data_IF_610907956791
#
_entry.id   IF_610907956791
#
_cell.length_a   1.000
_cell.length_b   1.000
_cell.length_c   1.000
_cell.angle_alpha   90.00
_cell.angle_beta   90.00
_cell.angle_gamma   90.00
#
_symmetry.space_group_name_H-M   'P 1'
#
loop_
_entity.id
_entity.type
_entity.pdbx_description
1 polymer ?
#
# COMPACT_ATOMS: atom_id res chain seq x y z
N UNK A 1 -30.43 -48.33 -8.75
CA UNK A 1 -29.45 -47.43 -8.50
C UNK A 1 -29.61 -45.91 -8.40
N UNK A 2 -30.62 -45.32 -8.03
CA UNK A 2 -31.90 -44.00 -8.15
C UNK A 2 -31.57 -43.38 -6.68
N UNK A 3 -31.26 -43.69 -5.26
CA UNK A 3 -31.70 -43.28 -4.51
C UNK A 3 -30.42 -43.30 -3.52
N UNK A 4 -29.54 -42.91 -3.90
CA UNK A 4 -27.73 -43.13 -2.88
C UNK A 4 -28.05 -41.21 -2.50
N UNK A 5 -29.09 -40.29 -3.47
CA UNK A 5 -28.17 -38.63 -3.18
C UNK A 5 -29.07 -37.95 -2.77
N UNK A 6 -30.47 -38.64 -1.77
CA UNK A 6 -31.06 -37.76 -0.82
C UNK A 6 -30.81 -37.94 0.24
N UNK A 7 -29.52 -37.43 1.00
CA UNK A 7 -29.54 -37.51 2.44
C UNK A 7 -28.70 -36.01 2.38
N UNK A 8 -29.85 -34.53 2.10
CA UNK A 8 -29.63 -33.67 2.17
C UNK A 8 -29.34 -33.72 3.79
N UNK A 9 -28.66 -33.72 4.49
CA UNK A 9 -28.70 -33.22 6.01
C UNK A 9 -29.20 -31.64 6.10
N UNK A 10 -29.86 -31.52 7.17
CA UNK A 10 -30.80 -30.63 7.86
C UNK A 10 -29.83 -29.63 7.81
N UNK A 11 -29.58 -28.41 7.38
CA UNK A 11 -29.19 -27.26 7.36
C UNK A 11 -29.16 -27.05 8.56
N UNK A 12 -28.44 -26.89 9.74
CA UNK A 12 -28.24 -26.31 11.07
C UNK A 12 -28.36 -25.72 11.14
N UNK A 13 -27.89 -24.50 10.15
CA UNK A 13 -27.29 -23.40 10.11
C UNK A 13 -28.33 -22.60 10.37
N UNK A 14 -28.29 -21.14 11.22
CA UNK A 14 -29.67 -20.24 11.61
C UNK A 14 -29.11 -19.05 10.93
N UNK A 15 -29.67 -18.44 10.00
CA UNK A 15 -29.40 -17.40 9.52
C UNK A 15 -29.84 -15.96 10.20
N UNK A 16 -28.84 -14.93 10.57
CA UNK A 16 -29.10 -14.38 11.96
C UNK A 16 -29.83 -12.77 10.45
N UNK A 17 -29.04 -12.44 9.60
CA UNK A 17 -29.28 -11.42 8.79
C UNK A 17 -28.65 -12.35 7.40
N UNK A 18 -29.66 -11.74 6.22
CA UNK A 18 -29.51 -11.67 4.94
C UNK A 18 -29.29 -10.08 4.45
N UNK A 19 -28.32 -10.02 3.83
CA UNK A 19 -28.57 -7.88 2.83
C UNK A 19 -28.26 -8.72 1.52
N UNK A 20 -28.26 -7.51 0.51
CA UNK A 20 -28.49 -8.10 -0.77
C UNK A 20 -26.65 -7.80 -1.31
N UNK A 21 -26.36 -8.32 -2.01
CA UNK A 21 -25.21 -8.09 -2.52
C UNK A 21 -25.32 -7.19 -3.78
N UNK A 22 -25.33 -5.96 -3.39
CA UNK A 22 -25.39 -4.90 -4.93
C UNK A 22 -24.64 -3.84 -4.41
N UNK A 23 -24.68 -2.62 -5.69
CA UNK A 23 -24.60 -1.05 -5.67
C UNK A 23 -22.94 -1.25 -5.39
N UNK A 24 -22.76 -0.28 -5.02
CA UNK A 24 -20.96 0.15 -4.54
C UNK A 24 -20.13 -1.27 -4.18
N UNK A 25 -21.07 -2.16 -3.04
CA UNK A 25 -19.99 -3.42 -2.67
C UNK A 25 -19.95 -4.58 -3.86
N UNK A 26 -20.98 -4.63 -4.67
CA UNK A 26 -20.74 -5.31 -5.54
C UNK A 26 -19.43 -4.99 -6.51
N UNK A 27 -19.72 -3.67 -6.93
CA UNK A 27 -18.89 -3.53 -7.85
C UNK A 27 -16.59 -3.34 -7.33
N UNK A 28 -17.48 -3.08 -6.21
CA UNK A 28 -15.31 -2.83 -5.81
C UNK A 28 -15.54 -4.90 -5.58
N UNK A 29 -16.22 -5.65 -5.25
CA UNK A 29 -15.79 -6.99 -5.15
C UNK A 29 -15.41 -7.62 -6.23
N UNK A 30 -16.62 -7.44 -7.27
CA UNK A 30 -15.79 -7.83 -8.81
C UNK A 30 -15.12 -7.07 -9.08
N UNK A 31 -14.32 -5.68 -9.18
CA UNK A 31 -12.72 -5.10 -9.57
C UNK A 31 -11.88 -6.04 -8.77
N UNK A 32 -12.16 -6.25 -7.56
CA UNK A 32 -11.25 -6.84 -6.40
C UNK A 32 -10.96 -8.60 -7.26
N UNK A 33 -12.20 -9.16 -7.50
CA UNK A 33 -11.89 -11.04 -8.13
C UNK A 33 -11.45 -10.40 -9.74
N UNK A 34 -11.79 -9.87 -9.95
CA UNK A 34 -11.17 -9.55 -11.50
C UNK A 34 -9.92 -9.31 -11.50
N UNK A 35 -9.04 -8.31 -10.48
CA UNK A 35 -7.67 -8.88 -10.44
C UNK A 35 -7.01 -9.53 -9.81
N UNK A 36 -7.62 -9.99 -8.59
CA UNK A 36 -6.93 -10.99 -8.30
C UNK A 36 -6.59 -12.29 -9.11
N UNK A 37 -7.93 -12.43 -9.50
CA UNK A 37 -7.94 -14.12 -10.55
C UNK A 37 -7.22 -13.97 -12.10
N UNK A 38 -7.00 -12.88 -12.47
CA UNK A 38 -6.80 -12.08 -13.95
C UNK A 38 -4.85 -11.68 -14.09
N UNK A 39 -4.66 -11.18 -12.66
CA UNK A 39 -3.16 -10.94 -12.49
C UNK A 39 -2.34 -12.14 -11.74
N UNK A 40 -0.93 -12.42 -12.29
CA UNK A 40 -0.87 -13.63 -11.02
C UNK A 40 0.54 -12.70 -10.03
N UNK A 41 -0.32 -12.98 -9.39
CA UNK A 41 0.34 -11.61 -8.33
C UNK A 41 1.54 -12.37 -7.48
N UNK A 42 2.26 -11.65 -7.30
CA UNK A 42 4.35 -12.11 -6.59
C UNK A 42 4.05 -10.84 -5.43
N UNK A 43 4.91 -11.41 -4.86
CA UNK A 43 4.77 -10.90 -3.20
C UNK A 43 5.98 -10.73 -2.87
N UNK A 44 6.52 -9.64 -2.85
CA UNK A 44 7.56 -9.25 -1.54
C UNK A 44 7.77 -8.99 -0.26
N UNK A 45 8.66 -9.07 0.70
CA UNK A 45 8.10 -8.72 2.01
C UNK A 45 9.52 -8.47 2.41
N UNK A 46 10.02 -6.94 3.13
CA UNK A 46 10.96 -6.98 3.75
C UNK A 46 10.49 -5.54 5.23
N UNK A 47 11.20 -6.25 6.09
CA UNK A 47 11.56 -5.70 7.01
C UNK A 47 12.66 -4.76 7.65
N UNK A 48 11.79 -3.35 7.76
CA UNK A 48 12.49 -2.01 7.82
C UNK A 48 12.39 -1.43 9.70
N UNK A 49 13.59 -1.05 9.68
CA UNK A 49 14.17 -0.61 11.01
C UNK A 49 13.24 1.13 10.70
N UNK A 50 12.67 1.38 11.64
CA UNK A 50 11.84 2.99 11.62
C UNK A 50 12.49 3.81 12.86
N UNK A 51 13.76 3.36 13.48
CA UNK A 51 14.52 4.32 14.18
C UNK A 51 14.36 5.93 13.64
N UNK A 52 15.31 5.66 12.48
CA UNK A 52 15.52 6.49 11.97
C UNK A 52 14.36 7.67 11.49
N UNK A 53 13.50 7.26 10.73
CA UNK A 53 12.10 7.55 9.97
C UNK A 53 11.43 7.76 11.30
N UNK A 54 11.44 7.50 12.39
CA UNK A 54 10.34 8.44 13.68
C UNK A 54 11.17 9.68 14.01
N UNK A 55 12.51 9.46 14.22
CA UNK A 55 13.04 10.67 14.88
C UNK A 55 12.92 12.12 13.39
N UNK A 56 13.45 11.35 12.18
CA UNK A 56 13.37 12.52 11.34
C UNK A 56 11.83 13.45 11.27
N UNK A 57 10.82 12.32 11.23
CA UNK A 57 9.32 12.90 11.18
C UNK A 57 8.76 13.71 12.56
N UNK A 58 9.63 13.20 13.46
CA UNK A 58 9.78 14.27 14.75
C UNK A 58 10.21 15.33 14.72
N UNK A 59 11.35 15.77 14.00
CA UNK A 59 12.42 16.39 13.78
C UNK A 59 11.43 17.27 12.79
N UNK A 60 10.88 17.33 11.58
CA UNK A 60 9.96 17.68 10.77
C UNK A 60 8.97 18.33 11.18
N UNK A 61 8.20 17.88 12.12
CA UNK A 61 7.16 18.45 13.03
C UNK A 61 7.33 19.32 13.71
N UNK A 62 8.52 19.46 14.39
CA UNK A 62 9.32 20.89 15.23
C UNK A 62 8.96 21.98 14.56
N UNK A 63 9.17 21.92 12.88
CA UNK A 63 9.25 23.18 12.46
C UNK A 63 8.27 23.49 11.13
N UNK A 64 7.60 22.21 11.14
CA UNK A 64 6.43 22.55 9.87
C UNK A 64 5.43 23.41 10.38
N UNK A 65 4.65 23.50 9.30
CA UNK A 65 3.37 24.16 9.41
C UNK A 65 2.12 22.93 9.14
N UNK A 66 2.30 21.78 8.41
CA UNK A 66 1.67 21.10 8.46
C UNK A 66 1.82 20.02 9.14
N UNK A 67 1.21 19.37 9.84
CA UNK A 67 1.40 17.84 10.60
C UNK A 67 2.11 16.91 9.60
N UNK A 68 3.27 16.68 9.56
CA UNK A 68 3.35 15.42 8.22
C UNK A 68 3.19 14.16 9.15
N UNK A 69 2.24 12.75 8.43
CA UNK A 69 1.85 11.96 8.71
C UNK A 69 3.00 10.75 8.40
N UNK A 70 3.20 9.73 8.40
CA UNK A 70 4.35 8.47 8.21
C UNK A 70 4.00 8.39 6.70
N UNK A 71 1.90 7.76 6.41
CA UNK A 71 1.78 8.04 4.84
C UNK A 71 2.33 9.21 3.92
N UNK A 72 2.98 10.34 4.23
CA UNK A 72 3.09 11.15 3.50
C UNK A 72 4.25 10.92 3.35
N UNK A 73 5.55 10.57 4.24
CA UNK A 73 6.84 10.55 3.56
C UNK A 73 7.01 8.74 3.06
N UNK A 74 6.14 7.91 3.43
CA UNK A 74 5.92 6.80 2.23
C UNK A 74 5.29 6.84 1.20
N UNK A 75 4.47 8.09 0.29
CA UNK A 75 3.96 8.46 -0.61
C UNK A 75 5.50 9.42 -1.51
N UNK A 76 6.16 10.10 -0.62
CA UNK A 76 7.20 10.69 -1.37
C UNK A 76 8.54 9.79 -1.47
N UNK A 77 8.29 8.55 -0.63
CA UNK A 77 9.39 7.66 -0.82
C UNK A 77 9.05 6.15 -2.26
N UNK A 78 7.78 6.33 -2.08
CA UNK A 78 7.09 5.60 -3.28
C UNK A 78 7.34 6.60 -4.46
N UNK A 79 7.53 7.65 -4.60
CA UNK A 79 7.21 8.63 -6.00
C UNK A 79 8.89 8.33 -6.38
N UNK A 80 10.02 8.51 -5.37
CA UNK A 80 11.16 8.42 -5.81
C UNK A 80 11.64 7.32 -6.11
N UNK A 81 11.17 6.16 -5.42
CA UNK A 81 11.83 5.13 -6.14
C UNK A 81 11.04 4.44 -7.46
N UNK A 82 9.69 4.99 -7.55
CA UNK A 82 8.87 4.76 -8.67
C UNK A 82 9.74 5.70 -10.22
N UNK A 83 10.24 6.96 -9.81
CA UNK A 83 11.23 7.33 -10.68
C UNK A 83 12.87 6.80 -11.03
N UNK A 84 13.18 6.08 -9.64
CA UNK A 84 14.09 5.22 -10.16
C UNK A 84 13.98 3.99 -11.13
N UNK A 85 12.89 3.19 -10.43
CA UNK A 85 12.37 2.03 -11.17
C UNK A 85 10.89 2.43 -11.77
N UNK A 86 11.04 3.01 -13.02
CA UNK A 86 9.76 3.36 -13.51
C UNK A 86 8.95 2.18 -14.44
N UNK A 87 9.59 0.85 -14.11
CA UNK A 87 8.97 -0.32 -14.52
C UNK A 87 8.05 -0.83 -13.66
N UNK A 88 7.95 -0.64 -12.58
CA UNK A 88 7.08 -0.69 -11.73
C UNK A 88 5.82 0.21 -11.95
N UNK A 89 5.68 2.02 -12.42
CA UNK A 89 5.04 2.47 -12.88
C UNK A 89 4.08 2.33 -13.70
N UNK A 90 3.49 1.03 -13.97
CA UNK A 90 2.87 0.31 -15.54
C UNK A 90 1.71 0.03 -15.07
N UNK A 91 1.16 -0.12 -16.40
CA UNK A 91 -0.25 -1.13 -16.51
C UNK A 91 -0.34 -2.01 -17.98
N UNK A 92 -1.02 -2.80 -17.92
CA UNK A 92 -1.51 -3.73 -18.73
C UNK A 92 -2.55 -3.39 -19.37
N UNK A 93 -2.38 -2.92 -20.92
CA UNK A 93 -3.46 -1.96 -21.06
C UNK A 93 -3.50 -2.79 -22.71
N UNK A 94 -4.74 -3.19 -23.13
CA UNK A 94 -5.23 -3.61 -24.49
C UNK A 94 -3.52 -4.05 -25.33
N UNK A 95 -3.49 -5.37 -24.65
CA UNK A 95 -1.85 -6.19 -24.57
C UNK A 95 -0.74 -5.54 -24.94
N UNK A 96 -0.78 -4.21 -24.23
CA UNK A 96 0.52 -3.36 -24.09
C UNK A 96 1.09 -3.07 -22.35
N UNK A 97 2.06 -2.71 -22.65
CA UNK A 97 2.68 -2.44 -21.28
C UNK A 97 3.17 -1.20 -21.58
N UNK A 98 2.37 -0.64 -20.76
CA UNK A 98 2.41 0.87 -20.66
C UNK A 98 2.85 1.69 -19.76
N UNK A 99 4.05 2.48 -19.63
CA UNK A 99 4.72 2.73 -18.72
C UNK A 99 4.29 4.49 -18.13
N UNK A 100 4.06 4.71 -17.01
CA UNK A 100 3.13 6.20 -17.17
C UNK A 100 4.38 6.99 -16.33
N UNK A 101 4.72 8.55 -17.32
CA UNK A 101 5.64 9.27 -16.46
C UNK A 101 4.95 10.24 -15.51
N UNK A 102 3.95 10.03 -15.23
CA UNK A 102 3.15 10.81 -14.14
C UNK A 102 3.15 9.60 -12.59
N UNK A 103 3.38 10.11 -11.76
CA UNK A 103 3.16 9.10 -10.57
C UNK A 103 2.01 9.84 -9.91
N UNK A 104 0.94 8.94 -9.21
CA UNK A 104 -0.18 9.36 -9.21
C UNK A 104 -0.46 7.98 -8.61
N UNK A 105 -0.27 8.61 -6.60
CA UNK A 105 -0.02 7.71 -5.71
C UNK A 105 -1.45 7.76 -4.83
N UNK A 106 -2.16 6.19 -4.92
CA UNK A 106 -3.30 6.12 -4.51
C UNK A 106 -2.77 6.22 -2.46
N UNK A 107 -3.61 6.04 -1.46
CA UNK A 107 -3.94 5.80 -0.54
C UNK A 107 -5.19 5.01 -0.06
N UNK A 108 -5.31 3.45 0.69
CA UNK A 108 -6.59 2.78 0.70
C UNK A 108 -6.98 3.71 1.89
N UNK A 109 -8.11 3.54 1.92
CA UNK A 109 -9.12 4.48 2.82
C UNK A 109 -10.18 4.08 3.38
N UNK A 110 -10.56 3.06 4.58
CA UNK A 110 -11.50 2.82 4.88
C UNK A 110 -12.92 4.31 5.17
N UNK A 111 -13.70 4.27 4.70
CA UNK A 111 -14.65 4.69 4.82
C UNK A 111 -15.98 3.89 5.14
N UNK A 112 -17.35 4.68 5.42
CA UNK A 112 -18.41 4.17 5.77
C UNK A 112 -19.43 3.15 4.53
N UNK A 113 -18.75 3.99 3.31
CA UNK A 113 -19.51 3.04 2.35
C UNK A 113 -18.49 1.93 1.99
N UNK A 114 -17.35 1.74 2.78
CA UNK A 114 -16.69 0.78 2.02
C UNK A 114 -15.22 1.04 2.29
N UNK A 115 -14.25 0.65 1.34
CA UNK A 115 -12.29 0.90 1.00
C UNK A 115 -12.78 1.79 0.11
N UNK A 116 -11.87 3.10 -0.06
CA UNK A 116 -11.90 3.99 -1.33
C UNK A 116 -10.26 4.60 -1.37
N UNK A 117 -9.82 4.39 -2.43
CA UNK A 117 -8.41 5.13 -2.25
C UNK A 117 -8.65 6.25 -2.95
N UNK A 118 -8.55 7.11 -2.36
CA UNK A 118 -7.93 8.85 -3.10
C UNK A 118 -6.37 8.39 -3.53
N UNK A 119 -6.63 9.24 -4.65
CA UNK A 119 -5.29 9.61 -5.38
C UNK A 119 -4.44 11.13 -5.75
N UNK A 120 -3.19 10.90 -4.97
CA UNK A 120 -2.46 12.30 -5.19
C UNK A 120 -2.01 12.23 -6.56
N UNK A 121 -2.13 13.41 -7.26
CA UNK A 121 -2.07 13.21 -8.95
C UNK A 121 -0.34 13.94 -8.47
N UNK A 122 0.30 13.09 -9.79
CA UNK A 122 1.94 14.32 -10.11
C UNK A 122 2.51 14.64 -8.87
N UNK A 123 2.63 13.23 -8.02
CA UNK A 123 3.44 13.30 -6.79
C UNK A 123 4.94 13.97 -7.45
N UNK A 124 5.29 13.69 -7.61
CA UNK A 124 7.00 13.90 -8.62
C UNK A 124 7.00 15.54 -8.97
N UNK A 125 5.86 15.94 -8.95
CA UNK A 125 6.01 17.83 -8.91
C UNK A 125 5.57 18.42 -7.35
N UNK A 126 5.70 17.46 -6.69
CA UNK A 126 5.38 18.27 -5.05
C UNK A 126 6.42 18.21 -4.21
N UNK A 127 5.99 19.19 -3.05
CA UNK A 127 6.96 19.39 -2.04
C UNK A 127 6.33 18.29 -0.74
N UNK A 128 6.87 17.83 0.24
CA UNK A 128 6.28 16.95 1.22
C UNK A 128 5.17 17.62 2.35
N UNK A 129 5.33 18.96 1.93
CA UNK A 129 4.17 19.87 2.42
C UNK A 129 3.10 20.17 1.86
N UNK A 130 2.91 19.98 0.58
CA UNK A 130 1.86 19.72 -0.54
C UNK A 130 1.40 18.57 -0.04
N UNK A 131 2.19 17.03 -0.01
CA UNK A 131 1.58 16.24 -0.33
C UNK A 131 1.07 15.74 1.14
N UNK A 132 1.25 16.37 2.76
CA UNK A 132 1.06 16.86 3.69
C UNK A 132 -0.77 17.07 3.81
N UNK A 133 -0.95 18.05 3.01
CA UNK A 133 -1.97 18.73 3.07
C UNK A 133 -3.26 18.25 2.41
N UNK A 134 -2.61 17.50 1.25
CA UNK A 134 -3.46 17.13 0.19
C UNK A 134 -4.15 16.00 0.44
N UNK A 135 -3.17 15.02 0.93
CA UNK A 135 -3.24 13.88 1.93
C UNK A 135 -4.57 13.95 3.19
N UNK A 136 -4.39 14.86 4.03
CA UNK A 136 -5.09 15.28 4.78
C UNK A 136 -6.54 15.36 4.22
N UNK A 137 -6.18 16.72 3.53
CA UNK A 137 -7.90 16.51 2.53
C UNK A 137 -8.65 15.26 2.37
N UNK A 138 -8.03 14.83 1.34
CA UNK A 138 -8.50 13.44 0.46
C UNK A 138 -8.57 13.00 1.47
N UNK A 139 -7.84 12.40 2.28
CA UNK A 139 -9.04 11.66 3.40
C UNK A 139 -9.56 12.08 4.59
N UNK A 140 -9.67 12.93 5.31
CA UNK A 140 -10.94 13.58 5.31
C UNK A 140 -12.16 13.23 5.06
N UNK A 141 -12.00 13.78 3.56
CA UNK A 141 -13.47 13.73 2.09
C UNK A 141 -13.75 12.32 2.13
N UNK A 142 -12.60 11.19 2.29
CA UNK A 142 -13.30 9.70 1.85
C UNK A 142 -13.69 9.16 3.01
N UNK A 143 -13.41 9.62 4.50
CA UNK A 143 -14.06 8.66 5.63
C UNK A 143 -15.95 9.49 5.35
N UNK A 144 -15.72 10.63 5.20
CA UNK A 144 -17.30 11.24 5.08
C UNK A 144 -18.04 10.69 3.67
N UNK A 145 -17.16 10.17 2.71
CA UNK A 145 -17.78 9.46 1.38
C UNK A 145 -18.00 10.93 0.23
N UNK A 146 -17.10 12.37 0.09
CA UNK A 146 -17.48 13.20 -0.67
C UNK A 146 -16.39 13.39 -1.24
N UNK A 147 -15.97 12.14 -1.91
CA UNK A 147 -14.92 12.51 -2.90
C UNK A 147 -15.48 12.60 -4.29
N UNK A 148 -14.74 13.20 -5.30
CA UNK A 148 -15.26 13.12 -6.21
C UNK A 148 -14.93 12.06 -7.11
N UNK A 149 -15.36 11.46 -8.37
CA UNK A 149 -14.59 10.35 -8.98
C UNK A 149 -13.22 11.01 -9.35
N UNK A 150 -13.02 11.81 -9.83
CA UNK A 150 -11.77 12.38 -10.35
C UNK A 150 -10.62 11.84 -9.13
N UNK A 151 -10.83 12.26 -7.78
CA UNK A 151 -10.13 12.22 -6.91
C UNK A 151 -9.51 10.85 -6.47
N UNK A 152 -10.39 9.45 -7.05
CA UNK A 152 -10.11 8.62 -6.86
C UNK A 152 -9.46 7.40 -7.82
N UNK A 153 -9.67 8.07 -9.40
CA UNK A 153 -9.21 8.02 -10.66
C UNK A 153 -7.71 7.54 -10.92
N UNK A 154 -7.33 7.46 -12.11
CA UNK A 154 -6.20 7.33 -12.91
C UNK A 154 -5.21 7.55 -11.19
N UNK A 155 -4.88 6.55 -10.60
CA UNK A 155 -3.94 6.15 -9.85
C UNK A 155 -3.08 5.13 -10.54
N UNK A 156 -2.04 5.18 -10.44
CA UNK A 156 -0.90 4.84 -11.18
C UNK A 156 -0.27 3.34 -9.94
N UNK A 157 -0.08 3.70 -8.68
CA UNK A 157 0.61 3.19 -7.42
C UNK A 157 -0.35 3.10 -6.63
N UNK A 158 -0.47 2.24 -5.43
CA UNK A 158 -1.41 2.04 -4.60
C UNK A 158 0.02 1.95 -3.07
N UNK A 159 -0.76 2.35 -2.01
CA UNK A 159 -0.05 1.55 -0.81
C UNK A 159 -1.36 1.60 0.14
N UNK A 160 -1.37 0.75 0.83
CA UNK A 160 -2.56 0.04 1.80
C UNK A 160 -1.78 -0.03 3.00
N UNK A 161 -2.11 1.29 4.11
CA UNK A 161 -1.47 1.04 5.24
C UNK A 161 -2.51 0.60 6.70
N UNK A 162 -2.58 -0.24 7.05
CA UNK A 162 -3.09 -0.90 8.55
C UNK A 162 -2.17 -0.74 9.54
N UNK A 163 -1.02 0.22 9.94
CA UNK A 163 -0.13 0.44 10.55
C UNK A 163 -0.35 0.46 11.95
N UNK A 164 -1.79 1.58 11.74
CA UNK A 164 -2.95 1.68 12.70
C UNK A 164 -3.49 0.60 13.22
N UNK A 165 -4.08 -0.41 12.74
CA UNK A 165 -4.82 -1.17 13.84
C UNK A 165 -3.91 -2.78 14.00
N UNK A 166 -2.82 -2.56 14.37
CA UNK A 166 -1.90 -3.43 15.26
C UNK A 166 -1.32 -4.54 13.79
N UNK A 167 -1.23 -4.75 12.54
CA UNK A 167 -1.58 -5.79 11.83
C UNK A 167 0.36 -5.82 11.33
N UNK A 168 1.23 -7.12 11.96
CA UNK A 168 2.49 -7.07 11.71
C UNK A 168 2.77 -7.10 10.37
N UNK A 169 1.95 -8.00 9.52
CA UNK A 169 1.56 -8.33 7.90
C UNK A 169 0.77 -8.73 7.20
N UNK A 170 0.66 -8.62 5.92
CA UNK A 170 -0.55 -8.67 5.48
C UNK A 170 -0.41 -8.44 4.07
N UNK A 171 -1.18 -9.21 2.74
CA UNK A 171 -0.72 -8.96 1.20
C UNK A 171 -1.95 -7.95 1.04
N UNK A 172 -1.58 -7.16 -0.07
CA UNK A 172 -2.94 -6.42 -0.77
C UNK A 172 -3.25 -7.47 -2.16
N UNK A 173 -4.31 -6.65 -2.54
CA UNK A 173 -4.72 -6.95 -3.89
C UNK A 173 -4.25 -5.92 -4.36
N UNK A 174 -4.20 -6.35 -5.45
CA UNK A 174 -3.32 -5.08 -6.65
C UNK A 174 -4.79 -4.31 -7.00
N UNK A 175 -4.70 -2.93 -7.14
CA UNK A 175 -5.58 -2.07 -7.45
C UNK A 175 -5.83 -1.54 -9.07
N UNK A 176 -6.55 -2.89 -9.62
CA UNK A 176 -6.37 -2.47 -10.87
C UNK A 176 -6.92 -1.15 -11.47
N UNK A 177 -6.56 -0.22 -12.48
CA UNK A 177 -5.96 -1.31 -13.77
C UNK A 177 -4.05 -1.08 -13.18
N UNK A 178 -3.76 -0.41 -12.08
CA UNK A 178 -2.77 -0.60 -11.51
C UNK A 178 -1.68 -1.90 -11.64
N UNK A 179 0.00 -1.93 -11.96
CA UNK A 179 0.27 -2.97 -11.95
C UNK A 179 1.22 -3.49 -10.02
N UNK A 180 0.73 -2.72 -9.62
CA UNK A 180 1.71 -2.61 -8.37
C UNK A 180 0.96 -2.01 -6.79
N UNK A 181 1.02 -2.56 -5.63
CA UNK A 181 0.46 -2.11 -4.39
C UNK A 181 1.38 -2.55 -3.85
N UNK A 182 1.94 -1.18 -2.56
CA UNK A 182 2.60 -1.04 -1.47
C UNK A 182 1.49 -1.19 -0.05
N UNK A 183 1.65 -2.77 0.66
CA UNK A 183 1.22 -2.68 2.20
C UNK A 183 2.61 -2.81 2.88
N UNK A 184 1.80 -1.62 4.05
CA UNK A 184 2.78 -1.27 5.09
C UNK A 184 1.62 -1.64 6.42
N UNK A 185 2.55 -2.28 7.45
CA UNK A 185 2.44 -2.83 8.32
C UNK A 185 2.64 -2.30 9.68
N UNK A 186 2.14 -2.28 11.27
CA UNK A 186 2.67 -1.55 12.33
C UNK A 186 3.66 -2.11 12.68
N UNK A 187 4.53 -0.92 13.16
CA UNK A 187 5.14 -0.36 13.94
C UNK A 187 5.48 -1.85 14.98
N UNK A 188 6.54 -2.61 15.40
CA UNK A 188 6.63 -3.17 16.46
C UNK A 188 7.97 -3.43 16.75
N UNK A 189 7.90 -3.81 18.66
CA UNK A 189 9.24 -3.77 18.73
C UNK A 189 9.75 -5.43 18.48
N UNK A 190 11.06 -5.77 18.19
CA UNK A 190 11.41 -6.41 17.98
C UNK A 190 12.85 -6.90 18.00
N UNK A 191 13.34 -7.89 18.30
CA UNK A 191 14.52 -8.39 18.72
C UNK A 191 15.22 -8.30 17.17
N UNK A 192 16.29 -7.77 16.85
CA UNK A 192 17.19 -7.75 15.57
C UNK A 192 18.45 -8.38 15.97
N UNK A 193 19.41 -8.89 15.22
CA UNK A 193 21.07 -8.85 14.93
C UNK A 193 21.17 -7.69 14.79
N UNK A 194 22.12 -7.00 15.45
CA UNK A 194 22.98 -5.51 15.04
C UNK A 194 24.70 -6.26 15.09
N UNK A 195 24.97 -5.65 13.65
CA UNK A 195 27.26 -5.69 13.95
C UNK A 195 27.12 -4.35 14.48
N UNK A 196 28.08 -4.40 15.39
CA UNK A 196 28.83 -3.06 15.92
C UNK A 196 30.06 -2.63 14.90
N UNK A 197 30.50 -1.68 15.54
CA UNK A 197 31.50 -1.29 14.63
C UNK A 197 32.92 -2.40 14.51
N UNK A 198 33.10 -2.83 15.68
CA UNK A 198 33.91 -3.62 15.83
C UNK A 198 33.69 -5.54 15.08
N UNK A 199 32.69 -5.30 14.62
CA UNK A 199 32.23 -6.69 13.69
C UNK A 199 31.62 -7.52 14.39
N UNK A 200 31.20 -7.40 15.79
CA UNK A 200 30.57 -8.14 16.89
C UNK A 200 29.30 -8.12 16.95
N UNK A 201 28.35 -9.09 16.38
CA UNK A 201 26.89 -9.51 16.15
C UNK A 201 26.35 -9.00 17.77
N UNK A 202 25.17 -8.20 18.03
CA UNK A 202 24.45 -7.97 19.30
C UNK A 202 22.97 -8.57 18.85
N UNK A 203 22.38 -8.80 20.18
CA UNK A 203 20.55 -8.73 20.18
C UNK A 203 20.45 -6.74 20.70
N UNK A 204 19.84 -6.49 19.49
CA UNK A 204 19.35 -5.17 19.82
C UNK A 204 17.46 -5.44 19.40
N UNK A 205 16.48 -4.50 20.62
CA UNK A 205 15.05 -3.89 20.54
C UNK A 205 14.92 -2.80 19.69
N UNK A 206 14.44 -3.31 18.08
CA UNK A 206 14.51 -2.13 17.35
C UNK A 206 12.38 -2.24 16.97
N UNK A 207 12.33 -0.96 16.79
CA UNK A 207 11.12 -0.44 16.09
C UNK A 207 10.78 -1.18 14.91
N UNK A 208 10.17 -2.37 14.63
CA UNK A 208 10.50 -2.40 12.76
C UNK A 208 9.15 -2.47 12.24
N UNK A 209 8.57 -2.15 10.94
CA UNK A 209 7.64 -2.25 10.49
C UNK A 209 7.97 -2.91 9.22
N UNK A 210 6.99 -4.07 8.83
CA UNK A 210 7.23 -4.86 7.39
C UNK A 210 6.49 -4.07 6.44
N UNK A 211 7.18 -4.10 5.35
CA UNK A 211 6.62 -3.53 3.77
C UNK A 211 6.51 -4.56 2.99
N UNK A 212 5.55 -4.78 2.06
CA UNK A 212 5.38 -5.37 1.38
C UNK A 212 4.95 -5.02 -0.08
N UNK A 213 5.59 -5.61 -1.41
CA UNK A 213 5.16 -4.92 -2.92
C UNK A 213 4.49 -5.99 -3.15
N UNK A 214 3.18 -6.26 -3.71
CA UNK A 214 2.14 -6.79 -4.27
C UNK A 214 2.42 -6.73 -6.05
N UNK A 215 3.14 -7.02 -6.97
CA UNK A 215 2.90 -7.29 -8.48
C UNK A 215 2.48 -7.83 -9.04
N UNK A 216 1.73 -7.49 -10.53
CA UNK A 216 1.58 -8.11 -11.64
C UNK A 216 2.19 -8.78 -12.26
N UNK A 217 2.73 -10.45 -11.72
CA UNK A 217 3.96 -10.58 -12.70
C UNK A 217 3.79 -11.28 -13.86
N UNK A 218 2.60 -10.49 -14.58
CA UNK A 218 2.60 -10.42 -16.57
C UNK A 218 3.75 -9.27 -16.76
N UNK A 219 4.08 -8.31 -16.04
CA UNK A 219 4.36 -6.60 -15.92
C UNK A 219 5.66 -6.44 -15.73
N UNK A 220 5.75 -7.27 -14.22
CA UNK A 220 7.00 -6.94 -13.66
C UNK A 220 7.53 -8.57 -12.95
N UNK A 221 8.62 -8.42 -13.49
CA UNK A 221 9.66 -9.40 -12.93
C UNK A 221 10.18 -9.27 -11.78
N UNK A 222 10.71 -10.33 -10.57
CA UNK A 222 11.00 -10.33 -9.55
C UNK A 222 11.93 -9.47 -9.55
N UNK A 223 13.08 -9.64 -9.86
CA UNK A 223 14.94 -8.79 -9.98
C UNK A 223 14.25 -7.00 -9.73
N UNK A 224 13.28 -6.94 -10.64
CA UNK A 224 12.73 -5.26 -10.66
C UNK A 224 11.99 -4.75 -9.05
N UNK A 225 11.25 -5.94 -8.84
CA UNK A 225 10.66 -5.80 -7.67
C UNK A 225 11.49 -5.89 -6.36
N UNK A 226 12.13 -6.83 -6.49
CA UNK A 226 13.24 -7.01 -5.42
C UNK A 226 14.04 -5.72 -4.96
N UNK A 227 14.45 -4.90 -6.09
CA UNK A 227 15.23 -3.61 -6.07
C UNK A 227 14.50 -2.86 -5.64
N UNK A 228 13.34 -2.88 -6.22
CA UNK A 228 12.26 -1.50 -5.78
C UNK A 228 12.41 -1.37 -4.32
N UNK A 229 11.40 -2.63 -3.59
CA UNK A 229 11.85 -3.06 -2.44
C UNK A 229 12.91 -2.63 -1.49
N UNK A 230 14.12 -3.48 -1.65
CA UNK A 230 15.43 -2.91 -1.39
C UNK A 230 15.65 -1.40 -1.41
N UNK A 231 15.26 -0.66 -2.55
CA UNK A 231 15.56 0.95 -2.03
C UNK A 231 14.46 1.59 -1.53
N UNK A 232 13.06 0.97 -1.32
CA UNK A 232 11.99 1.48 -0.52
C UNK A 232 12.29 1.04 0.81
N UNK A 233 13.26 0.16 1.31
CA UNK A 233 13.57 -0.08 2.26
C UNK A 233 14.90 1.06 2.66
N UNK A 234 15.55 1.32 2.12
CA UNK A 234 16.96 1.92 2.53
C UNK A 234 16.23 3.66 2.24
N UNK A 235 15.71 4.14 1.72
CA UNK A 235 14.88 5.45 1.79
C UNK A 235 13.84 5.83 3.07
N UNK A 236 13.42 4.13 3.68
CA UNK A 236 13.01 4.60 4.65
C UNK A 236 13.90 4.19 6.13
N UNK A 237 14.90 3.95 6.44
CA UNK A 237 16.27 3.59 7.18
C UNK A 237 16.77 4.84 7.00
N UNK A 238 17.05 5.45 6.01
CA UNK A 238 17.69 6.98 6.25
C UNK A 238 16.48 8.15 5.28
N UNK A 239 16.32 8.53 5.83
CA UNK A 239 14.61 9.33 5.28
C UNK A 239 14.71 10.64 5.18
N UNK A 240 16.35 10.95 5.10
CA UNK A 240 16.80 12.42 4.84
C UNK A 240 16.80 12.15 3.12
N UNK A 241 16.95 11.08 2.52
CA UNK A 241 17.27 10.60 0.68
C UNK A 241 16.16 10.70 0.30
N UNK A 242 14.73 11.18 0.90
CA UNK A 242 13.61 10.92 0.30
C UNK A 242 13.20 12.10 0.12
N UNK A 243 13.90 13.62 0.85
CA UNK A 243 13.96 15.16 0.00
C UNK A 243 14.79 15.25 -1.08
N UNK A 244 16.06 14.46 -1.04
CA UNK A 244 17.09 14.51 -1.72
C UNK A 244 16.51 14.51 -3.41
#
# INVERSE_FOLDING_TARGET
LGDVYKRQGSDTRQVASAVPYKGVRRIIGEKLAQSKFTAPHLYFTDAVDTTELAAFRKRLNETSEVKIAVSDLLTMAACKALKKFPGINVTLKDDQVVTYKSINVGTAVAGDNGLVVPVIKNVQNKTLTDVARESKDLVARAREGRLAPEEYSEGTFSISNLGMFGIGNFTAIINAPESAILSVSSVRKTPVVVTGENGEDAIAIRPMMNIQLSVDHRVIDGLLASQFVEYMKQLLEHPIQILM
#
